data_IF_793982556283
#
_entry.id   IF_793982556283
#
_cell.length_a   1.000
_cell.length_b   1.000
_cell.length_c   1.000
_cell.angle_alpha   90.00
_cell.angle_beta   90.00
_cell.angle_gamma   90.00
#
_symmetry.space_group_name_H-M   'P 1'
#
loop_
_entity.id
_entity.type
_entity.pdbx_description
1 polymer ?
#
# COMPACT_ATOMS: atom_id res chain seq x y z
N UNK A 1 -17.47 112.80 30.45
CA UNK A 1 -18.07 113.69 29.59
C UNK A 1 -18.99 112.86 29.07
N UNK A 2 -20.58 112.61 29.45
CA UNK A 2 -21.79 111.41 29.12
C UNK A 2 -22.26 112.37 27.98
N UNK A 3 -22.69 111.83 26.89
CA UNK A 3 -23.33 111.83 25.78
C UNK A 3 -24.35 111.27 26.14
N UNK A 4 -25.55 111.26 26.60
CA UNK A 4 -26.97 110.39 26.06
C UNK A 4 -27.18 110.16 24.73
N UNK A 5 -27.21 108.75 24.24
CA UNK A 5 -27.59 108.40 22.75
C UNK A 5 -29.04 108.23 23.31
N UNK A 6 -29.94 109.19 22.41
CA UNK A 6 -31.74 109.14 22.54
C UNK A 6 -31.74 108.27 21.75
N UNK A 7 -32.77 107.31 23.04
CA UNK A 7 -33.73 105.90 22.46
C UNK A 7 -34.28 106.38 20.76
N UNK A 8 -34.04 106.02 19.56
CA UNK A 8 -35.05 106.12 18.70
C UNK A 8 -35.64 104.84 18.81
N UNK A 9 -36.39 104.79 18.34
CA UNK A 9 -37.99 103.50 19.08
C UNK A 9 -38.08 102.45 17.99
N UNK A 10 -38.48 101.47 19.18
CA UNK A 10 -38.70 100.11 18.19
C UNK A 10 -38.67 100.19 17.00
N UNK A 11 -38.05 99.17 16.16
CA UNK A 11 -38.08 99.03 14.75
C UNK A 11 -38.78 97.34 14.84
N UNK A 12 -39.43 97.37 15.25
CA UNK A 12 -39.99 96.13 15.63
C UNK A 12 -41.33 95.43 14.65
N UNK A 13 -42.05 96.26 14.11
CA UNK A 13 -42.86 95.80 13.27
C UNK A 13 -42.91 96.30 11.84
N UNK A 14 -41.91 95.45 11.26
CA UNK A 14 -41.73 95.52 9.75
C UNK A 14 -42.02 93.99 9.12
N UNK A 15 -43.16 93.67 9.03
CA UNK A 15 -43.58 92.40 8.48
C UNK A 15 -43.65 92.67 7.30
N UNK A 16 -42.49 92.35 6.35
CA UNK A 16 -42.25 92.04 5.19
C UNK A 16 -41.98 90.66 4.21
N UNK A 17 -43.00 90.43 4.05
CA UNK A 17 -43.83 89.05 3.52
C UNK A 17 -43.59 89.04 1.52
N UNK A 18 -42.57 88.69 1.73
CA UNK A 18 -42.17 88.37 0.40
C UNK A 18 -41.72 86.97 -0.01
N UNK A 19 -41.79 86.05 -0.66
CA UNK A 19 -41.30 84.82 -1.19
C UNK A 19 -41.42 84.93 -3.01
N UNK A 20 -40.06 84.39 -3.14
CA UNK A 20 -39.62 84.11 -4.63
C UNK A 20 -38.93 82.58 -4.14
N UNK A 21 -39.38 81.33 -4.35
CA UNK A 21 -38.66 80.35 -4.81
C UNK A 21 -37.76 80.74 -6.16
N UNK A 22 -36.59 81.11 -6.48
CA UNK A 22 -36.00 81.75 -7.96
C UNK A 22 -35.96 80.41 -8.71
N UNK A 23 -35.92 78.98 -8.33
CA UNK A 23 -35.44 77.85 -9.13
C UNK A 23 -34.85 78.08 -9.90
N UNK A 24 -33.25 78.77 -10.00
CA UNK A 24 -32.29 79.18 -10.94
C UNK A 24 -32.49 80.00 -12.05
N UNK A 25 -33.66 80.98 -11.62
CA UNK A 25 -33.80 82.21 -12.19
C UNK A 25 -33.73 83.23 -11.63
N UNK A 26 -33.45 84.47 -12.34
CA UNK A 26 -33.21 85.93 -11.91
C UNK A 26 -34.60 86.17 -11.38
N UNK A 27 -35.18 87.14 -10.49
CA UNK A 27 -36.60 87.83 -10.24
C UNK A 27 -36.74 88.23 -11.17
N UNK A 28 -36.22 89.10 -12.18
CA UNK A 28 -36.31 90.16 -13.69
C UNK A 28 -37.17 89.26 -14.51
N UNK A 29 -36.66 87.69 -14.30
CA UNK A 29 -36.65 86.81 -15.45
C UNK A 29 -38.32 86.38 -15.11
N UNK A 30 -38.69 86.36 -13.95
CA UNK A 30 -40.22 86.46 -13.96
C UNK A 30 -41.23 87.18 -13.78
N UNK A 31 -41.50 87.76 -15.00
CA UNK A 31 -42.42 89.14 -14.64
C UNK A 31 -43.49 89.50 -13.27
N UNK A 32 -43.90 88.21 -13.21
CA UNK A 32 -44.76 88.26 -12.52
C UNK A 32 -44.48 88.66 -10.87
N UNK A 33 -43.27 87.56 -10.40
CA UNK A 33 -43.11 87.93 -9.29
C UNK A 33 -42.00 89.14 -9.17
N UNK A 34 -41.45 90.19 -9.61
CA UNK A 34 -41.01 90.70 -10.14
C UNK A 34 -42.05 91.93 -10.18
N UNK A 35 -42.97 92.09 -10.07
CA UNK A 35 -44.45 92.66 -10.59
C UNK A 35 -44.78 92.81 -8.97
N UNK A 36 -44.67 91.71 -8.28
CA UNK A 36 -45.34 91.43 -6.97
C UNK A 36 -44.08 91.61 -5.78
N UNK A 37 -43.03 91.90 -6.10
CA UNK A 37 -42.06 92.23 -5.37
C UNK A 37 -42.08 94.10 -5.34
N UNK A 38 -42.16 94.21 -6.45
CA UNK A 38 -42.26 95.76 -6.04
C UNK A 38 -43.74 96.38 -6.25
N UNK A 39 -44.58 95.97 -5.84
CA UNK A 39 -45.82 95.91 -5.08
C UNK A 39 -46.10 95.53 -3.80
N UNK A 40 -45.02 94.85 -3.53
CA UNK A 40 -44.48 94.65 -1.96
C UNK A 40 -44.20 95.84 -1.60
N UNK A 41 -43.00 96.40 -2.43
CA UNK A 41 -41.72 97.36 -1.58
C UNK A 41 -42.75 98.48 -1.67
N UNK A 42 -43.52 98.77 -3.10
CA UNK A 42 -44.39 100.21 -3.05
C UNK A 42 -45.57 100.04 -1.46
N UNK A 43 -45.73 99.70 -1.69
CA UNK A 43 -46.62 99.05 -0.17
C UNK A 43 -46.48 99.66 0.97
N UNK A 44 -45.36 98.95 1.09
CA UNK A 44 -44.62 99.43 2.33
C UNK A 44 -44.09 101.27 2.18
N UNK A 45 -43.79 101.55 1.06
CA UNK A 45 -43.54 102.60 0.58
C UNK A 45 -44.89 103.73 0.92
N UNK A 46 -45.75 103.30 0.95
CA UNK A 46 -46.90 104.23 0.90
C UNK A 46 -47.49 104.55 2.37
N UNK A 47 -46.39 103.97 3.74
CA UNK A 47 -46.84 104.08 5.16
C UNK A 47 -46.03 105.04 5.18
N UNK A 48 -45.29 105.92 4.64
CA UNK A 48 -44.97 106.43 4.67
C UNK A 48 -45.59 108.28 4.43
N UNK A 49 -45.45 109.20 4.64
CA UNK A 49 -46.41 110.19 4.85
C UNK A 49 -46.36 110.97 3.39
N UNK A 50 -47.46 111.43 2.61
CA UNK A 50 -47.35 111.64 1.40
C UNK A 50 -47.31 113.24 1.54
N UNK A 51 -47.10 113.80 2.23
CA UNK A 51 -46.09 115.41 2.22
C UNK A 51 -44.83 115.59 1.90
N UNK A 52 -44.12 114.68 1.96
CA UNK A 52 -42.87 114.80 1.81
C UNK A 52 -42.63 115.03 0.08
N UNK A 53 -42.48 116.05 -0.12
CA UNK A 53 -42.11 117.08 -1.48
C UNK A 53 -40.90 116.23 -2.11
N UNK A 54 -40.86 115.25 -2.97
CA UNK A 54 -39.80 114.62 -3.46
C UNK A 54 -39.75 114.75 -4.59
N UNK A 55 -38.92 116.05 -4.67
CA UNK A 55 -38.03 116.34 -5.83
C UNK A 55 -37.18 115.58 -6.48
N UNK A 56 -36.99 114.19 -6.24
CA UNK A 56 -35.84 113.31 -6.93
C UNK A 56 -36.39 112.09 -6.80
N UNK A 57 -37.87 112.11 -7.77
CA UNK A 57 -38.39 110.77 -8.19
C UNK A 57 -37.25 109.62 -8.84
N UNK A 58 -36.75 110.40 -9.97
CA UNK A 58 -35.76 109.04 -10.42
C UNK A 58 -34.88 108.68 -9.10
N UNK A 59 -33.94 109.51 -7.67
CA UNK A 59 -33.36 109.15 -7.12
C UNK A 59 -34.05 107.84 -6.33
N UNK A 60 -34.84 107.51 -6.28
CA UNK A 60 -36.08 106.23 -5.55
C UNK A 60 -36.35 105.50 -6.62
N UNK A 61 -36.59 105.80 -7.77
CA UNK A 61 -36.23 104.60 -8.98
C UNK A 61 -35.39 103.82 -9.29
N UNK A 62 -33.78 104.91 -9.28
CA UNK A 62 -32.54 103.95 -9.26
C UNK A 62 -32.39 103.18 -7.62
N UNK A 63 -32.81 103.49 -6.57
CA UNK A 63 -32.63 102.83 -4.98
C UNK A 63 -33.08 101.75 -5.62
N UNK A 64 -34.58 101.57 -6.03
CA UNK A 64 -35.17 100.85 -6.09
C UNK A 64 -35.04 99.32 -7.30
N UNK A 65 -34.30 99.90 -7.99
CA UNK A 65 -33.72 99.29 -9.05
C UNK A 65 -32.24 98.51 -8.61
N UNK A 66 -31.72 99.01 -7.75
CA UNK A 66 -30.48 98.55 -6.98
C UNK A 66 -30.86 97.57 -5.99
N UNK A 67 -32.07 97.61 -5.35
CA UNK A 67 -32.60 96.93 -4.67
C UNK A 67 -32.86 95.41 -5.22
N UNK A 68 -33.61 95.50 -6.13
CA UNK A 68 -34.19 94.16 -6.97
C UNK A 68 -33.33 93.30 -7.52
N UNK A 69 -31.96 94.39 -7.80
CA UNK A 69 -30.71 93.45 -8.38
C UNK A 69 -29.78 92.95 -7.28
N UNK A 70 -30.05 93.52 -6.04
CA UNK A 70 -29.68 92.72 -4.66
C UNK A 70 -30.52 91.64 -4.47
N UNK A 71 -31.23 92.05 -4.43
CA UNK A 71 -32.37 90.78 -3.78
C UNK A 71 -32.31 89.17 -4.83
N UNK A 72 -32.20 89.87 -5.86
CA UNK A 72 -32.39 88.61 -7.01
C UNK A 72 -30.89 87.93 -7.49
N UNK A 73 -29.54 88.63 -7.21
CA UNK A 73 -28.37 88.01 -7.03
C UNK A 73 -28.34 87.51 -5.73
N UNK A 74 -28.85 87.91 -4.70
CA UNK A 74 -29.03 87.12 -3.65
C UNK A 74 -29.85 85.68 -3.25
N UNK A 75 -31.06 85.68 -4.21
CA UNK A 75 -31.81 84.88 -4.32
C UNK A 75 -31.39 83.92 -4.98
N UNK A 76 -30.87 84.03 -6.30
CA UNK A 76 -29.61 83.29 -7.00
C UNK A 76 -28.57 82.46 -6.64
N UNK A 77 -27.88 83.20 -5.51
CA UNK A 77 -27.09 82.67 -4.71
C UNK A 77 -27.46 81.71 -3.46
N UNK A 78 -28.71 81.89 -3.41
CA UNK A 78 -29.41 81.07 -2.50
C UNK A 78 -29.37 79.57 -3.17
N UNK A 79 -30.34 79.92 -4.61
CA UNK A 79 -30.31 78.67 -4.96
C UNK A 79 -29.52 77.46 -5.79
N UNK A 80 -28.47 78.48 -5.49
CA UNK A 80 -27.17 77.65 -6.13
C UNK A 80 -26.69 76.90 -4.77
N UNK A 81 -27.05 77.26 -3.55
CA UNK A 81 -26.14 77.23 -2.25
C UNK A 81 -26.84 75.87 -1.73
N UNK A 82 -28.67 75.93 -1.78
CA UNK A 82 -29.31 74.59 -1.86
C UNK A 82 -29.04 73.77 -2.96
N UNK A 83 -28.72 73.08 -4.24
CA UNK A 83 -28.41 72.69 -4.77
C UNK A 83 -27.11 72.05 -4.48
N UNK A 84 -25.89 72.71 -3.80
CA UNK A 84 -24.66 72.30 -3.26
C UNK A 84 -25.03 71.42 -1.98
N UNK A 85 -26.11 71.86 -1.36
CA UNK A 85 -26.08 71.40 0.36
C UNK A 85 -26.85 70.01 -0.27
N UNK A 86 -27.91 69.97 -0.84
CA UNK A 86 -28.42 68.87 -1.57
C UNK A 86 -27.42 67.63 -2.01
N UNK A 87 -26.34 67.90 -2.64
CA UNK A 87 -25.21 67.53 -3.17
C UNK A 87 -24.39 66.80 -1.97
N UNK A 88 -24.01 68.00 -1.13
CA UNK A 88 -23.12 67.50 -0.23
C UNK A 88 -24.20 66.59 0.97
N UNK A 89 -24.91 66.40 0.97
CA UNK A 89 -25.81 65.32 2.10
C UNK A 89 -25.99 64.30 0.99
N UNK A 90 -26.27 63.95 0.04
CA UNK A 90 -26.34 63.22 -0.97
C UNK A 90 -24.74 62.37 -1.06
N UNK A 91 -23.96 63.30 -1.11
CA UNK A 91 -22.34 62.90 -1.19
C UNK A 91 -21.66 61.99 0.26
N UNK A 92 -22.37 62.67 1.56
CA UNK A 92 -22.68 62.34 3.43
C UNK A 92 -23.17 60.91 3.00
N UNK A 93 -23.91 60.30 2.91
CA UNK A 93 -25.29 59.48 2.90
C UNK A 93 -24.21 58.43 2.23
N UNK A 94 -23.62 58.55 1.20
CA UNK A 94 -22.58 57.86 0.32
C UNK A 94 -21.42 57.10 0.78
N UNK A 95 -21.03 58.07 1.53
CA UNK A 95 -19.64 58.15 2.23
C UNK A 95 -19.76 57.00 3.59
N UNK A 96 -21.07 57.57 4.15
CA UNK A 96 -21.73 56.41 5.29
C UNK A 96 -22.01 55.45 4.55
N UNK A 97 -22.64 54.47 3.83
CA UNK A 97 -22.97 53.37 3.21
C UNK A 97 -21.48 52.88 2.82
N UNK A 98 -20.72 53.48 2.08
CA UNK A 98 -19.46 52.99 2.01
C UNK A 98 -18.49 52.47 3.25
N UNK A 99 -18.56 53.16 3.76
CA UNK A 99 -17.72 53.19 5.58
C UNK A 99 -18.49 52.07 6.14
N UNK A 100 -19.85 51.80 5.82
CA UNK A 100 -20.33 50.25 6.56
C UNK A 100 -19.97 49.42 6.11
N UNK A 101 -20.01 49.67 4.89
CA UNK A 101 -19.32 47.89 3.66
C UNK A 101 -18.01 47.97 3.76
N UNK A 102 -17.32 49.09 4.39
CA UNK A 102 -15.60 48.89 4.41
C UNK A 102 -15.47 48.17 6.20
N UNK A 103 -15.86 48.28 6.76
CA UNK A 103 -16.18 48.08 8.40
C UNK A 103 -16.33 46.75 8.26
N UNK A 104 -17.09 46.40 7.57
CA UNK A 104 -17.93 45.15 7.43
C UNK A 104 -17.08 44.06 6.44
N UNK A 105 -16.12 44.57 5.73
CA UNK A 105 -15.17 43.77 4.89
C UNK A 105 -13.75 43.80 5.79
N UNK A 106 -13.40 44.29 6.48
CA UNK A 106 -12.34 44.80 7.98
C UNK A 106 -12.80 43.54 8.45
N UNK A 107 -13.92 43.23 8.91
CA UNK A 107 -14.21 42.01 9.57
C UNK A 107 -14.22 40.96 9.43
N UNK A 108 -14.79 40.79 7.71
CA UNK A 108 -14.51 39.40 7.28
C UNK A 108 -13.06 39.05 6.65
N UNK A 109 -12.46 39.97 6.30
CA UNK A 109 -10.91 40.13 5.92
C UNK A 109 -10.22 38.77 7.56
N UNK A 110 -10.49 39.90 8.76
CA UNK A 110 -9.97 39.76 9.91
C UNK A 110 -10.51 37.85 10.66
N UNK A 111 -11.38 37.32 10.50
CA UNK A 111 -12.04 35.98 10.16
C UNK A 111 -11.27 35.22 9.51
N UNK A 112 -11.59 35.79 8.45
CA UNK A 112 -10.39 35.16 7.53
C UNK A 112 -8.97 34.21 8.07
N UNK A 113 -8.66 35.67 8.37
CA UNK A 113 -7.25 35.15 8.85
C UNK A 113 -6.57 34.81 9.79
N UNK A 114 -7.75 34.88 10.84
CA UNK A 114 -7.92 33.63 11.68
C UNK A 114 -8.29 32.40 11.55
N UNK A 115 -8.88 32.35 10.89
CA UNK A 115 -9.13 31.12 10.21
C UNK A 115 -8.23 30.58 9.92
N UNK A 116 -7.68 31.08 8.64
CA UNK A 116 -6.13 30.68 8.11
C UNK A 116 -4.99 30.43 9.50
N UNK A 117 -4.74 31.23 9.76
CA UNK A 117 -3.76 30.37 10.80
C UNK A 117 -4.14 29.42 11.88
N UNK A 118 -5.60 29.37 12.30
CA UNK A 118 -5.87 27.90 13.09
C UNK A 118 -5.82 26.89 12.03
N UNK A 119 -6.15 26.94 10.68
CA UNK A 119 -5.68 25.65 9.59
C UNK A 119 -4.19 25.38 9.59
N UNK A 120 -3.85 26.63 9.16
CA UNK A 120 -1.93 26.37 9.32
C UNK A 120 -1.44 25.79 10.43
N UNK A 121 -2.24 25.79 11.76
CA UNK A 121 -1.49 25.52 13.06
C UNK A 121 -2.19 24.06 13.29
N UNK A 122 -3.12 23.02 12.73
CA UNK A 122 -3.69 21.68 12.68
C UNK A 122 -3.01 21.31 11.12
N UNK A 123 -2.55 21.80 10.45
CA UNK A 123 -1.32 21.20 9.39
C UNK A 123 -0.12 20.86 9.89
N UNK A 124 0.41 22.24 10.73
CA UNK A 124 1.43 21.37 11.33
C UNK A 124 1.66 20.33 12.15
N UNK A 125 0.37 20.83 13.00
CA UNK A 125 0.31 19.29 13.96
C UNK A 125 -0.18 18.28 13.47
N UNK A 126 -0.68 17.90 12.28
CA UNK A 126 -1.00 16.92 11.53
C UNK A 126 0.54 16.18 10.87
N UNK A 127 1.24 17.23 10.16
CA UNK A 127 2.38 17.07 9.55
C UNK A 127 3.56 16.83 11.08
N UNK A 128 3.46 16.71 11.84
CA UNK A 128 4.26 16.11 12.90
C UNK A 128 4.06 14.95 13.05
N UNK A 129 2.81 14.55 13.26
CA UNK A 129 2.08 13.16 13.65
C UNK A 129 2.63 12.42 12.60
N UNK A 130 2.40 12.79 11.53
CA UNK A 130 2.86 11.97 10.43
C UNK A 130 4.60 11.74 10.22
N UNK A 131 5.19 12.54 10.97
CA UNK A 131 6.86 12.60 11.00
C UNK A 131 6.73 11.40 11.87
N UNK A 132 6.30 11.07 12.95
CA UNK A 132 6.40 9.98 14.66
C UNK A 132 5.76 8.90 13.59
N UNK A 133 4.88 9.00 13.00
CA UNK A 133 4.27 7.59 12.90
C UNK A 133 4.55 7.46 11.80
N UNK A 134 5.55 8.09 10.45
CA UNK A 134 6.64 7.00 9.75
C UNK A 134 7.94 6.66 10.46
N UNK A 135 8.46 7.29 10.95
CA UNK A 135 9.76 7.01 11.99
C UNK A 135 9.82 5.61 12.49
N UNK A 136 8.42 5.71 13.49
CA UNK A 136 7.92 4.41 13.95
C UNK A 136 7.72 3.30 13.12
N UNK A 137 7.28 3.87 11.68
CA UNK A 137 6.44 2.40 10.89
C UNK A 137 8.54 2.00 9.93
N UNK A 138 9.07 2.67 10.14
CA UNK A 138 10.42 2.59 9.86
C UNK A 138 10.58 1.62 10.44
N UNK A 139 11.16 2.27 12.18
CA UNK A 139 11.40 1.07 12.87
C UNK A 139 10.76 -0.05 13.21
N UNK A 140 10.16 -0.22 13.18
CA UNK A 140 9.15 -2.08 12.99
C UNK A 140 9.02 -2.20 11.66
N UNK A 141 9.34 -2.31 10.70
CA UNK A 141 10.21 -2.17 9.26
C UNK A 141 11.24 -3.11 9.57
N UNK A 142 12.30 -2.16 10.00
CA UNK A 142 13.45 -2.65 10.09
C UNK A 142 13.28 -3.98 11.30
N UNK A 143 13.23 -3.68 12.20
CA UNK A 143 13.17 -5.17 13.49
C UNK A 143 12.05 -6.27 12.71
N UNK A 144 11.20 -5.98 11.96
CA UNK A 144 10.56 -6.85 10.89
C UNK A 144 11.41 -7.92 9.80
N UNK A 145 12.21 -6.93 9.00
CA UNK A 145 13.68 -7.02 7.80
C UNK A 145 14.82 -8.03 8.78
N UNK A 146 14.98 -7.40 10.38
CA UNK A 146 16.16 -8.58 11.31
C UNK A 146 15.34 -9.79 11.59
N UNK A 147 14.39 -9.85 11.93
CA UNK A 147 12.93 -11.55 12.35
C UNK A 147 13.44 -12.04 11.12
N UNK A 148 12.88 -11.40 10.07
CA UNK A 148 13.03 -12.49 9.03
C UNK A 148 14.08 -13.17 8.49
N UNK A 149 15.41 -12.19 8.66
CA UNK A 149 17.13 -12.45 8.72
C UNK A 149 17.43 -13.77 9.25
N UNK A 150 16.67 -13.49 10.81
CA UNK A 150 16.91 -15.02 11.72
C UNK A 150 16.52 -15.92 11.31
N UNK A 151 14.99 -15.88 11.26
CA UNK A 151 13.94 -17.24 10.82
C UNK A 151 14.60 -17.54 9.82
N UNK A 152 14.76 -17.41 8.42
CA UNK A 152 15.33 -17.91 7.35
C UNK A 152 17.25 -18.55 7.78
N UNK A 153 18.03 -18.00 8.98
CA UNK A 153 18.92 -18.50 9.36
C UNK A 153 18.72 -19.58 9.81
N UNK A 154 17.69 -19.94 10.50
CA UNK A 154 17.16 -20.52 11.78
C UNK A 154 16.43 -22.13 10.89
N UNK A 155 15.81 -21.60 9.92
CA UNK A 155 15.30 -22.54 8.83
C UNK A 155 16.10 -23.56 8.04
N UNK A 156 17.15 -22.55 7.71
CA UNK A 156 18.64 -23.62 6.99
C UNK A 156 18.84 -24.30 7.31
N UNK A 157 19.38 -23.87 9.11
CA UNK A 157 19.63 -25.29 10.14
C UNK A 157 18.74 -25.94 10.02
N UNK A 158 17.81 -25.97 10.46
CA UNK A 158 16.76 -26.67 10.91
C UNK A 158 16.77 -27.76 9.12
N UNK A 159 16.77 -27.27 7.85
CA UNK A 159 16.94 -27.80 6.66
C UNK A 159 18.09 -28.95 6.82
N UNK A 160 19.45 -28.36 6.83
CA UNK A 160 20.43 -29.28 7.24
C UNK A 160 20.05 -30.63 7.92
N UNK A 161 19.68 -29.58 9.73
CA UNK A 161 19.37 -30.86 10.45
C UNK A 161 18.57 -31.91 10.17
N UNK A 162 17.20 -31.83 9.24
CA UNK A 162 16.48 -32.50 8.95
C UNK A 162 17.09 -33.53 7.91
N UNK A 163 17.99 -33.07 6.76
CA UNK A 163 18.58 -33.62 5.78
C UNK A 163 19.41 -34.85 6.74
N UNK A 164 20.17 -34.75 7.70
CA UNK A 164 20.98 -35.75 8.17
C UNK A 164 20.53 -36.60 9.29
N UNK A 165 19.44 -35.64 9.34
CA UNK A 165 18.64 -37.02 10.29
C UNK A 165 17.72 -37.94 9.59
N UNK A 166 16.88 -37.86 7.96
CA UNK A 166 16.79 -38.47 7.22
C UNK A 166 17.90 -39.41 6.75
N UNK A 167 19.11 -39.04 6.31
CA UNK A 167 20.22 -40.01 5.73
C UNK A 167 20.61 -41.14 6.83
N UNK A 168 20.83 -40.91 8.00
CA UNK A 168 21.18 -41.47 9.22
C UNK A 168 19.80 -42.53 9.36
N UNK A 169 18.59 -41.91 9.58
CA UNK A 169 17.62 -43.14 9.41
C UNK A 169 17.44 -43.96 8.62
N UNK A 170 17.78 -43.30 6.75
CA UNK A 170 17.91 -44.56 5.80
C UNK A 170 19.14 -45.31 6.20
N UNK A 171 19.94 -44.59 5.88
CA UNK A 171 21.12 -45.91 6.34
C UNK A 171 21.20 -47.15 7.12
N UNK A 172 20.78 -46.39 8.69
CA UNK A 172 20.45 -47.31 9.53
C UNK A 172 19.64 -48.57 9.25
N UNK A 173 18.57 -48.36 8.14
CA UNK A 173 17.18 -48.46 8.07
C UNK A 173 17.89 -49.93 7.00
N UNK A 174 18.97 -49.19 5.85
CA UNK A 174 19.51 -50.29 4.89
C UNK A 174 20.41 -51.35 5.58
N UNK A 175 21.38 -50.56 6.33
CA UNK A 175 22.40 -51.62 7.66
C UNK A 175 21.86 -52.78 7.89
N UNK A 176 20.75 -52.49 8.70
CA UNK A 176 19.42 -53.54 9.49
C UNK A 176 19.06 -54.64 8.09
N UNK A 177 18.27 -53.96 7.14
CA UNK A 177 18.00 -54.71 6.29
C UNK A 177 19.31 -56.11 5.51
N UNK A 178 19.96 -55.56 5.15
CA UNK A 178 21.27 -56.10 4.87
C UNK A 178 21.99 -56.82 5.85
N UNK A 179 22.44 -56.48 7.34
CA UNK A 179 22.33 -57.55 8.55
C UNK A 179 21.89 -58.64 8.79
N UNK A 180 20.33 -58.15 8.38
CA UNK A 180 18.99 -59.00 8.42
C UNK A 180 19.00 -60.43 7.19
N UNK A 181 19.40 -60.03 6.11
CA UNK A 181 19.70 -60.70 4.54
C UNK A 181 20.93 -61.34 4.94
N UNK A 182 22.05 -61.18 5.61
CA UNK A 182 23.65 -61.67 5.86
C UNK A 182 22.79 -63.04 6.63
N UNK A 183 22.60 -62.31 8.04
CA UNK A 183 22.17 -63.49 8.85
C UNK A 183 20.94 -64.31 8.66
N UNK A 184 20.09 -64.38 7.42
CA UNK A 184 19.14 -65.51 6.88
C UNK A 184 19.52 -66.27 5.71
N UNK A 185 21.16 -65.59 4.79
CA UNK A 185 21.40 -66.43 3.78
C UNK A 185 22.29 -67.34 3.94
N UNK A 186 23.43 -66.41 5.16
CA UNK A 186 24.80 -67.31 5.36
C UNK A 186 24.79 -68.69 5.68
N UNK A 187 23.50 -69.14 6.42
CA UNK A 187 23.60 -70.17 6.79
C UNK A 187 22.94 -71.16 5.97
N UNK A 188 21.75 -70.88 4.62
CA UNK A 188 21.59 -71.28 3.44
C UNK A 188 22.84 -71.97 2.68
N UNK A 189 23.48 -70.56 2.49
CA UNK A 189 24.46 -70.46 1.69
C UNK A 189 25.76 -71.58 2.01
N UNK A 190 25.89 -71.64 3.21
CA UNK A 190 26.70 -72.87 3.96
C UNK A 190 26.86 -74.07 3.55
N UNK A 191 25.01 -74.76 3.76
CA UNK A 191 24.16 -75.68 3.61
C UNK A 191 24.74 -75.78 2.05
N UNK A 192 23.94 -75.37 1.59
CA UNK A 192 24.01 -75.49 -0.06
C UNK A 192 25.87 -75.55 -0.79
N UNK A 193 26.57 -75.16 0.04
CA UNK A 193 27.97 -75.33 -0.56
C UNK A 193 28.68 -76.67 0.32
N UNK A 194 27.70 -76.72 1.46
CA UNK A 194 28.79 -78.47 1.95
C UNK A 194 27.74 -79.54 1.35
N UNK A 195 26.46 -79.31 0.78
CA UNK A 195 25.59 -79.76 -0.30
C UNK A 195 26.63 -80.34 -1.49
N UNK A 196 27.05 -79.15 -2.37
CA UNK A 196 27.85 -79.29 -3.68
C UNK A 196 29.07 -80.11 -3.11
N UNK A 197 29.70 -80.42 -2.08
CA UNK A 197 30.62 -80.46 -1.70
C UNK A 197 30.66 -82.08 -1.86
N UNK A 198 29.95 -82.84 -0.93
CA UNK A 198 29.01 -83.60 -1.12
C UNK A 198 28.45 -84.77 -2.08
N UNK A 199 27.87 -83.66 -2.82
CA UNK A 199 27.51 -84.64 -4.42
C UNK A 199 28.86 -84.36 -5.28
N UNK A 200 29.95 -83.79 -5.25
CA UNK A 200 31.10 -84.00 -6.10
C UNK A 200 31.87 -85.55 -5.96
N UNK A 201 31.59 -85.57 -3.96
CA UNK A 201 32.26 -86.54 -3.34
C UNK A 201 32.06 -88.15 -3.66
N UNK A 202 30.12 -87.88 -3.58
CA UNK A 202 29.27 -89.39 -4.59
C UNK A 202 29.97 -89.75 -5.78
N UNK A 203 29.96 -88.32 -6.69
CA UNK A 203 30.05 -88.50 -7.86
C UNK A 203 31.17 -89.50 -8.06
N UNK A 204 32.45 -88.76 -7.33
CA UNK A 204 33.91 -89.17 -7.57
C UNK A 204 34.06 -90.77 -7.30
N UNK A 205 33.21 -91.00 -6.01
CA UNK A 205 33.21 -92.10 -5.56
C UNK A 205 32.63 -93.68 -6.82
N UNK A 206 31.25 -93.04 -7.16
CA UNK A 206 30.75 -93.14 -7.71
C UNK A 206 31.04 -93.93 -8.89
N UNK A 207 32.14 -93.28 -9.14
CA UNK A 207 32.94 -93.14 -10.89
C UNK A 207 34.01 -94.15 -10.61
N UNK A 208 34.63 -93.96 -9.34
CA UNK A 208 35.50 -95.35 -9.35
C UNK A 208 34.94 -96.59 -9.10
N UNK A 209 33.91 -96.68 -8.28
CA UNK A 209 33.55 -97.72 -8.62
C UNK A 209 32.81 -98.45 -9.86
N UNK A 210 32.49 -97.82 -10.57
CA UNK A 210 32.09 -98.09 -11.66
C UNK A 210 33.37 -98.06 -12.56
N UNK A 211 34.54 -98.15 -12.53
CA UNK A 211 35.58 -98.09 -13.43
C UNK A 211 36.28 -99.73 -12.60
N UNK A 212 35.90 -99.52 -11.23
CA UNK A 212 36.56 -101.22 -10.76
C UNK A 212 35.24 -102.51 -11.05
N UNK A 213 34.35 -102.05 -11.11
CA UNK A 213 33.56 -102.80 -11.40
C UNK A 213 33.54 -103.38 -12.74
N UNK A 214 33.75 -102.40 -13.91
CA UNK A 214 34.16 -102.63 -15.36
C UNK A 214 35.19 -103.58 -15.37
N UNK A 215 36.35 -103.10 -14.82
CA UNK A 215 37.81 -103.92 -14.65
C UNK A 215 37.30 -105.41 -14.49
N UNK A 216 36.62 -105.79 -13.50
CA UNK A 216 36.26 -106.57 -12.76
C UNK A 216 35.26 -107.60 -13.82
N UNK A 217 34.16 -107.17 -14.37
CA UNK A 217 33.23 -107.91 -15.38
C UNK A 217 34.50 -108.02 -16.56
N UNK A 218 35.31 -107.21 -17.19
CA UNK A 218 36.04 -107.84 -18.07
C UNK A 218 37.27 -108.50 -17.71
N UNK A 219 37.81 -108.75 -16.57
CA UNK A 219 38.25 -109.74 -16.30
C UNK A 219 37.97 -111.19 -16.22
N UNK A 220 36.59 -110.87 -16.10
CA UNK A 220 35.25 -112.11 -15.39
C UNK A 220 35.32 -113.06 -17.48
N UNK A 221 34.77 -112.02 -18.11
CA UNK A 221 34.86 -112.44 -19.85
C UNK A 221 36.18 -112.65 -20.04
N UNK A 222 37.24 -111.98 -20.08
CA UNK A 222 38.52 -112.60 -20.41
C UNK A 222 38.82 -114.03 -19.79
N UNK A 223 38.58 -114.35 -18.42
CA UNK A 223 38.65 -115.74 -17.90
C UNK A 223 37.95 -116.60 -18.56
N UNK A 224 36.61 -116.37 -19.05
CA UNK A 224 35.45 -117.00 -19.82
C UNK A 224 36.22 -117.44 -20.78
N UNK A 225 36.73 -116.63 -21.79
CA UNK A 225 37.51 -117.14 -23.04
C UNK A 225 39.23 -117.95 -23.14
N UNK A 226 39.30 -118.36 -21.68
CA UNK A 226 40.17 -118.96 -21.88
C UNK A 226 41.89 -118.20 -21.29
N UNK A 227 41.54 -116.87 -21.28
CA UNK A 227 42.71 -116.15 -21.02
C UNK A 227 43.37 -116.25 -19.14
N UNK A 228 44.34 -116.76 -19.10
CA UNK A 228 45.14 -116.40 -17.77
C UNK A 228 45.70 -115.40 -17.35
N UNK A 229 44.23 -114.81 -15.99
CA UNK A 229 44.51 -113.54 -15.57
C UNK A 229 44.77 -113.91 -14.05
N UNK A 230 46.08 -113.52 -13.15
CA UNK A 230 46.42 -113.20 -12.54
C UNK A 230 45.78 -113.17 -11.17
N UNK A 231 45.20 -114.32 -10.17
CA UNK A 231 44.45 -114.31 -8.93
C UNK A 231 44.86 -112.67 -8.46
N UNK A 232 46.32 -112.42 -8.06
CA UNK A 232 46.28 -111.14 -7.11
C UNK A 232 45.82 -109.70 -7.59
N UNK A 233 45.35 -109.96 -9.27
CA UNK A 233 45.25 -108.76 -9.68
C UNK A 233 43.89 -108.39 -9.65
N UNK A 234 42.98 -110.02 -9.37
CA UNK A 234 41.27 -109.46 -9.35
C UNK A 234 40.82 -109.68 -7.66
N UNK A 235 41.92 -110.42 -6.77
CA UNK A 235 41.88 -110.28 -5.39
C UNK A 235 42.13 -108.49 -5.00
N UNK A 236 43.28 -108.17 -5.60
CA UNK A 236 43.28 -106.89 -5.37
C UNK A 236 41.74 -105.93 -5.84
N UNK A 237 41.37 -105.65 -7.07
CA UNK A 237 40.37 -105.27 -7.65
C UNK A 237 39.49 -105.22 -6.61
N UNK A 238 39.01 -106.72 -5.94
CA UNK A 238 38.13 -106.83 -5.06
C UNK A 238 38.36 -105.88 -3.85
N UNK A 239 39.50 -105.88 -3.43
CA UNK A 239 39.69 -105.30 -1.94
C UNK A 239 39.75 -103.62 -2.22
N UNK A 240 39.68 -103.46 -3.73
CA UNK A 240 39.82 -101.96 -3.66
C UNK A 240 38.53 -101.59 -3.80
N UNK A 241 37.36 -102.69 -4.64
CA UNK A 241 36.30 -102.50 -4.49
C UNK A 241 35.43 -102.48 -3.14
N UNK A 242 35.94 -103.44 -2.09
CA UNK A 242 35.53 -103.29 -0.60
C UNK A 242 35.66 -102.07 0.13
N UNK A 243 37.22 -101.51 -0.04
CA UNK A 243 37.78 -100.42 0.45
C UNK A 243 36.55 -99.01 -0.17
N UNK A 244 36.31 -99.15 -1.47
CA UNK A 244 35.31 -97.68 -2.09
C UNK A 244 34.24 -98.18 -1.62
N UNK A 245 33.86 -99.50 -1.28
CA UNK A 245 32.38 -99.44 -1.26
C UNK A 245 32.32 -99.33 0.57
N UNK A 246 32.81 -99.47 1.00
CA UNK A 246 33.23 -98.80 2.73
C UNK A 246 33.53 -97.72 2.78
N UNK A 247 33.91 -96.58 1.82
CA UNK A 247 33.98 -95.40 1.90
C UNK A 247 32.45 -94.88 1.99
N UNK A 248 32.13 -95.50 0.22
CA UNK A 248 30.86 -94.81 -0.23
C UNK A 248 29.93 -94.86 0.77
N UNK A 249 29.70 -96.09 1.74
CA UNK A 249 28.90 -96.36 2.83
C UNK A 249 29.57 -95.52 4.04
N UNK A 250 30.33 -95.04 4.11
CA UNK A 250 30.21 -94.15 5.55
C UNK A 250 29.98 -92.78 5.33
N UNK A 251 30.08 -91.97 4.00
CA UNK A 251 29.55 -91.17 3.23
C UNK A 251 28.30 -90.32 4.20
N UNK A 252 28.25 -89.55 5.16
CA UNK A 252 26.97 -88.56 5.46
C UNK A 252 27.04 -87.33 4.61
N UNK A 253 26.09 -87.74 3.86
CA UNK A 253 25.67 -86.86 2.32
C UNK A 253 24.26 -86.35 2.85
N UNK A 254 24.38 -84.85 3.04
CA UNK A 254 23.01 -83.94 3.06
C UNK A 254 22.87 -83.96 1.28
N UNK A 255 21.52 -83.70 1.18
CA UNK A 255 21.58 -84.06 -0.45
C UNK A 255 20.40 -82.62 -0.59
N UNK A 256 20.64 -81.17 -0.68
CA UNK A 256 20.18 -79.95 -1.12
C UNK A 256 18.69 -80.62 -1.70
N UNK A 257 17.29 -79.61 -0.82
CA UNK A 257 16.18 -80.18 -1.17
C UNK A 257 15.76 -79.03 -2.21
N UNK A 258 14.77 -78.94 -3.03
CA UNK A 258 14.21 -78.03 -3.53
C UNK A 258 13.93 -76.62 -2.75
N UNK A 259 13.25 -76.83 -1.75
CA UNK A 259 13.06 -75.87 -0.84
C UNK A 259 14.74 -75.02 -0.37
N UNK A 260 15.53 -75.52 -0.38
CA UNK A 260 16.77 -74.77 0.15
C UNK A 260 17.28 -74.01 -1.08
N UNK A 261 16.70 -74.25 -2.53
CA UNK A 261 16.88 -73.32 -3.72
C UNK A 261 15.73 -72.09 -3.25
N UNK A 262 15.20 -72.42 -2.61
CA UNK A 262 13.66 -71.39 -2.84
C UNK A 262 14.49 -70.05 -1.80
N UNK A 263 13.97 -69.10 -2.36
CA UNK A 263 14.14 -68.03 -1.86
C UNK A 263 13.09 -67.51 -1.60
N UNK A 264 12.28 -67.38 -0.53
CA UNK A 264 11.11 -67.03 -0.40
C UNK A 264 11.12 -65.45 -0.39
N UNK A 265 10.64 -64.74 -1.23
CA UNK A 265 10.17 -63.09 -1.11
C UNK A 265 9.12 -63.09 -0.35
N UNK A 266 9.28 -62.40 0.37
CA UNK A 266 8.59 -62.15 1.73
C UNK A 266 7.95 -60.79 1.12
N UNK A 267 6.84 -61.37 0.23
CA UNK A 267 5.80 -60.38 0.01
C UNK A 267 5.27 -59.86 1.27
N UNK A 268 5.02 -58.62 1.69
CA UNK A 268 4.63 -57.52 2.08
C UNK A 268 4.15 -58.33 3.60
N UNK A 269 5.51 -57.99 4.84
CA UNK A 269 4.50 -57.93 6.21
C UNK A 269 5.28 -56.58 6.86
N UNK A 270 5.19 -55.93 7.89
CA UNK A 270 5.31 -54.41 8.33
C UNK A 270 6.23 -53.42 7.96
N UNK A 271 5.94 -52.27 7.86
CA UNK A 271 6.36 -51.09 7.70
C UNK A 271 7.28 -51.12 8.83
N UNK A 272 8.39 -51.34 8.42
CA UNK A 272 9.85 -51.01 10.04
C UNK A 272 9.02 -50.08 10.95
N UNK A 273 9.17 -50.42 12.06
CA UNK A 273 8.01 -50.14 13.08
C UNK A 273 8.81 -48.59 13.33
N UNK A 274 8.61 -47.62 12.82
CA UNK A 274 9.06 -46.15 12.76
C UNK A 274 8.77 -46.03 14.45
N UNK A 275 7.91 -46.75 15.07
CA UNK A 275 7.46 -45.42 16.48
C UNK A 275 8.62 -46.01 17.30
N UNK A 276 9.90 -46.76 17.04
CA UNK A 276 10.60 -46.71 18.27
C UNK A 276 12.03 -46.28 18.14
N UNK A 277 11.96 -45.02 17.01
CA UNK A 277 13.03 -44.12 16.84
C UNK A 277 12.43 -42.97 18.05
N UNK A 278 12.95 -42.75 19.26
CA UNK A 278 13.34 -41.39 19.86
C UNK A 278 14.50 -40.41 18.66
N UNK A 279 13.71 -39.49 18.08
CA UNK A 279 14.41 -38.54 17.41
C UNK A 279 14.99 -37.33 19.04
N UNK A 280 15.80 -37.95 19.38
CA UNK A 280 16.55 -36.94 20.17
C UNK A 280 16.83 -35.26 19.74
N UNK A 281 15.65 -35.05 19.31
CA UNK A 281 15.45 -33.33 19.29
C UNK A 281 16.15 -32.87 20.14
N UNK A 282 17.21 -32.36 20.39
CA UNK A 282 18.23 -31.74 21.36
C UNK A 282 17.32 -30.54 22.04
N UNK A 283 17.06 -30.51 23.19
CA UNK A 283 16.19 -29.81 23.77
C UNK A 283 16.70 -27.88 23.75
N UNK A 284 15.80 -27.63 22.75
CA UNK A 284 15.75 -26.11 22.21
C UNK A 284 14.42 -25.48 22.49
N UNK A 285 13.67 -25.93 23.28
CA UNK A 285 12.09 -25.65 23.04
C UNK A 285 11.63 -24.49 24.00
N UNK A 286 12.40 -23.36 23.73
CA UNK A 286 12.11 -21.81 24.25
C UNK A 286 10.76 -21.80 24.15
N UNK A 287 9.76 -21.93 25.09
CA UNK A 287 8.58 -21.81 25.26
C UNK A 287 7.97 -20.22 24.59
N UNK A 288 7.47 -20.53 23.95
CA UNK A 288 6.44 -19.07 23.63
C UNK A 288 5.72 -18.69 24.09
N UNK A 289 5.66 -17.72 25.00
CA UNK A 289 4.53 -17.04 26.01
C UNK A 289 3.35 -16.57 24.75
N UNK A 290 2.19 -17.31 25.53
CA UNK A 290 0.80 -17.21 24.59
C UNK A 290 0.17 -15.68 25.00
N UNK A 291 -0.41 -15.15 23.92
CA UNK A 291 -0.74 -13.82 24.35
C UNK A 291 -2.07 -13.95 23.60
N UNK A 292 -3.28 -13.81 24.50
CA UNK A 292 -4.79 -13.85 24.41
C UNK A 292 -4.98 -13.08 23.51
N UNK A 293 -6.50 -13.80 22.80
CA UNK A 293 -7.47 -13.64 22.22
C UNK A 293 -7.87 -12.11 21.92
N UNK A 294 -8.17 -11.96 20.42
CA UNK A 294 -8.51 -10.79 19.73
C UNK A 294 -9.53 -11.36 18.75
N UNK A 295 -10.49 -11.38 19.02
CA UNK A 295 -12.05 -12.20 18.02
C UNK A 295 -12.38 -10.83 17.38
N UNK A 296 -12.14 -11.11 16.12
CA UNK A 296 -13.31 -10.18 14.97
C UNK A 296 -12.66 -10.35 13.54
N UNK A 297 -13.36 -10.76 12.19
CA UNK A 297 -14.64 -11.17 11.86
C UNK A 297 -14.90 -11.63 10.65
N UNK A 298 -15.27 -12.77 9.88
CA UNK A 298 -15.95 -12.30 8.38
C UNK A 298 -14.85 -12.36 7.17
N UNK A 299 -14.60 -13.84 6.55
CA UNK A 299 -15.15 -14.00 5.07
C UNK A 299 -14.30 -12.73 4.11
N UNK A 300 -13.55 -13.26 3.28
CA UNK A 300 -13.33 -13.43 1.90
C UNK A 300 -12.55 -14.52 1.35
N UNK A 301 -13.81 -15.64 0.55
CA UNK A 301 -13.61 -16.14 -0.38
C UNK A 301 -12.69 -15.89 -1.38
N UNK A 302 -11.50 -16.46 -2.05
CA UNK A 302 -11.02 -16.53 -3.00
C UNK A 302 -10.96 -18.11 -3.11
N UNK A 303 -11.48 -18.14 -5.09
CA UNK A 303 -11.31 -19.48 -5.69
C UNK A 303 -10.07 -19.14 -6.38
N UNK A 304 -9.82 -20.69 -6.37
CA UNK A 304 -8.45 -21.25 -7.10
C UNK A 304 -9.14 -21.29 -8.69
N UNK A 305 -8.43 -20.70 -9.46
CA UNK A 305 -8.15 -20.98 -10.90
C UNK A 305 -6.70 -20.84 -11.44
N UNK A 306 -6.48 -21.69 -12.04
CA UNK A 306 -4.92 -21.93 -12.67
C UNK A 306 -4.95 -21.78 -13.98
N UNK A 307 -4.75 -20.89 -14.56
CA UNK A 307 -3.74 -21.24 -16.07
C UNK A 307 -3.22 -20.66 -17.02
N UNK A 308 -1.71 -20.94 -16.51
CA UNK A 308 -0.53 -20.81 -17.47
C UNK A 308 -0.87 -19.96 -19.12
N UNK A 309 0.33 -18.77 -19.26
CA UNK A 309 0.86 -18.30 -20.28
C UNK A 309 2.25 -17.52 -19.98
N UNK A 310 2.72 -18.24 -20.60
CA UNK A 310 4.55 -18.16 -21.00
C UNK A 310 4.96 -16.99 -21.03
N UNK A 311 6.59 -17.09 -20.77
CA UNK A 311 7.39 -16.54 -20.76
C UNK A 311 7.39 -15.79 -22.29
N UNK A 312 8.02 -14.29 -22.59
CA UNK A 312 9.41 -14.05 -23.24
C UNK A 312 9.63 -12.58 -23.39
N UNK A 313 11.12 -12.81 -22.81
CA UNK A 313 11.57 -11.06 -23.07
C UNK A 313 11.67 -10.40 -23.96
N UNK A 314 12.04 -9.27 -24.02
CA UNK A 314 12.69 -8.49 -24.69
C UNK A 314 12.71 -7.18 -24.40
N UNK A 315 13.99 -6.95 -24.49
CA UNK A 315 14.48 -5.24 -23.58
C UNK A 315 14.64 -4.40 -25.12
N UNK A 316 14.22 -3.20 -25.13
CA UNK A 316 14.83 -2.02 -25.82
C UNK A 316 14.00 -0.91 -24.66
N UNK A 317 14.88 -0.03 -24.39
CA UNK A 317 15.14 0.93 -24.60
C UNK A 317 14.60 1.70 -25.62
N UNK A 318 14.15 2.90 -24.84
CA UNK A 318 13.66 4.33 -26.09
C UNK A 318 13.48 5.21 -25.04
N UNK A 319 14.30 6.16 -24.33
CA UNK A 319 13.41 7.54 -23.83
C UNK A 319 13.31 8.44 -24.42
N UNK A 320 11.58 8.68 -24.90
CA UNK A 320 10.85 9.21 -25.49
C UNK A 320 10.56 10.23 -24.76
N UNK A 321 11.03 10.90 -25.05
CA UNK A 321 10.15 12.66 -24.34
C UNK A 321 8.75 12.53 -24.65
N UNK A 322 7.93 12.78 -23.46
CA UNK A 322 6.20 12.38 -23.15
C UNK A 322 5.82 14.15 -23.82
N UNK A 323 5.83 14.18 -25.32
CA UNK A 323 4.74 15.87 -25.69
C UNK A 323 3.71 15.69 -24.71
N UNK A 324 3.35 16.82 -23.81
CA UNK A 324 2.20 17.15 -23.59
C UNK A 324 1.23 17.93 -24.36
N UNK A 325 -0.15 16.99 -24.21
CA UNK A 325 -0.75 17.08 -25.09
C UNK A 325 -2.02 17.93 -24.40
N UNK A 326 -2.31 19.00 -24.98
CA UNK A 326 -3.44 19.82 -24.32
C UNK A 326 -5.08 18.94 -24.11
N UNK A 327 -5.39 18.34 -22.76
CA UNK A 327 -6.41 17.29 -22.96
C UNK A 327 -8.22 17.95 -23.06
N UNK A 328 -8.20 19.31 -23.57
CA UNK A 328 -9.10 20.04 -24.07
C UNK A 328 -9.49 20.26 -25.33
N UNK A 329 -8.36 20.40 -26.06
CA UNK A 329 -7.92 20.28 -27.99
C UNK A 329 -7.56 18.83 -28.13
N UNK A 330 -6.64 18.26 -27.91
CA UNK A 330 -6.03 17.26 -28.35
C UNK A 330 -4.67 17.96 -29.68
N UNK A 331 -4.59 18.87 -29.40
CA UNK A 331 -2.76 19.53 -30.41
C UNK A 331 -1.68 19.22 -28.95
N UNK A 332 -0.69 19.40 -30.06
CA UNK A 332 0.82 18.85 -29.46
C UNK A 332 1.33 20.30 -29.22
N UNK A 333 1.67 20.61 -27.67
CA UNK A 333 2.42 21.88 -27.52
C UNK A 333 3.55 22.59 -28.09
N UNK A 334 3.85 23.36 -28.61
CA UNK A 334 5.23 23.54 -28.99
C UNK A 334 6.05 23.65 -27.73
N UNK A 335 7.44 23.18 -27.75
CA UNK A 335 7.93 23.32 -26.71
C UNK A 335 8.42 25.04 -26.13
N UNK A 336 8.58 25.05 -25.10
CA UNK A 336 8.92 26.31 -24.50
C UNK A 336 10.40 27.27 -24.74
N UNK A 337 10.95 26.11 -24.46
CA UNK A 337 12.53 26.29 -24.74
C UNK A 337 13.62 26.06 -25.60
N UNK A 338 14.10 27.14 -26.70
CA UNK A 338 15.05 26.19 -27.65
C UNK A 338 16.53 25.60 -27.01
N UNK A 339 16.96 24.49 -27.26
CA UNK A 339 17.40 23.34 -26.46
C UNK A 339 18.92 24.45 -26.76
#
# INVERSE_FOLDING_TARGET
>A
MGGEIEKTGDLSTFDFEFSFKGYGKHISDVPEKCSEFLRCVQGHLRQYDPSLDFGDKPVYTLFAEELIRAVSHVSFMATRLEKTEMRIVKLSTEVGDLKEKLDRQVEISKEMTGEAENARGRLKEAGNRLGMLRDQLELERNERDAEILLLKEENEKLKDVGSDVVLRTVQTMIDKALGEMRIRYEGRLNHLHQCSIDAEEVNRLNSLINQVNYSLELYAGLRADGIDIPEEKIEKLQADMKSLNEKFYSLDVEVAKPEDYLVNHVADRVPLDLSSFQLDLGEGSRTRPAREDVSATEEAEIALDGENAQDKENAQDEGGEVDAIDASTNEELAPLFSS
#
